data_IF_025032860087
#
_entry.id   IF_025032860087
#
_cell.length_a   1.000
_cell.length_b   1.000
_cell.length_c   1.000
_cell.angle_alpha   90.00
_cell.angle_beta   90.00
_cell.angle_gamma   90.00
#
_symmetry.space_group_name_H-M   'P 1'
#
loop_
_entity.id
_entity.type
_entity.pdbx_description
1 polymer ?
#
# COMPACT_ATOMS: atom_id res chain seq x y z
N UNK A 1 -68.45 -21.65 63.73
CA UNK A 1 -67.36 -22.33 63.32
C UNK A 1 -67.17 -21.97 61.83
N UNK A 2 -66.36 -21.11 61.98
CA UNK A 2 -65.72 -20.66 60.67
C UNK A 2 -64.03 -20.02 60.76
N UNK A 3 -63.44 -20.76 60.20
CA UNK A 3 -61.53 -20.47 60.13
C UNK A 3 -61.14 -19.60 59.46
N UNK A 4 -60.84 -18.39 59.89
CA UNK A 4 -59.83 -17.29 59.55
C UNK A 4 -58.71 -17.68 59.11
N UNK A 5 -58.14 -17.92 57.35
CA UNK A 5 -57.10 -18.17 57.20
C UNK A 5 -56.49 -17.29 57.13
N UNK A 6 -55.03 -16.99 57.27
CA UNK A 6 -54.25 -15.86 57.78
C UNK A 6 -53.40 -15.69 56.10
N UNK A 7 -52.80 -14.35 55.35
CA UNK A 7 -52.23 -14.59 53.91
C UNK A 7 -50.57 -14.85 54.19
N UNK A 8 -50.43 -15.42 53.22
CA UNK A 8 -48.90 -15.83 53.41
C UNK A 8 -47.74 -14.51 52.52
N UNK A 9 -46.87 -14.53 53.18
CA UNK A 9 -45.97 -13.76 53.39
C UNK A 9 -44.93 -13.98 52.50
N UNK A 10 -45.58 -13.99 50.77
CA UNK A 10 -44.43 -14.18 49.72
C UNK A 10 -44.00 -13.35 48.85
N UNK A 11 -43.80 -11.93 48.88
CA UNK A 11 -43.80 -10.69 48.39
C UNK A 11 -42.87 -9.49 48.20
N UNK A 12 -41.52 -9.93 49.08
CA UNK A 12 -40.43 -9.08 49.37
C UNK A 12 -38.95 -9.29 48.45
N UNK A 13 -38.74 -10.25 48.41
CA UNK A 13 -37.74 -11.05 47.46
C UNK A 13 -37.23 -11.06 45.94
N UNK A 14 -38.50 -10.60 45.18
CA UNK A 14 -38.18 -10.78 43.98
C UNK A 14 -38.06 -9.49 43.43
N UNK A 15 -38.12 -7.82 44.09
CA UNK A 15 -38.05 -6.90 43.71
C UNK A 15 -36.58 -6.31 43.54
N UNK A 16 -35.85 -7.45 44.59
CA UNK A 16 -34.60 -6.22 44.61
C UNK A 16 -33.86 -7.32 43.32
N UNK A 17 -33.89 -8.22 43.10
CA UNK A 17 -33.21 -9.41 41.59
C UNK A 17 -33.10 -8.28 40.69
N UNK A 18 -34.09 -8.00 40.10
CA UNK A 18 -34.44 -6.92 39.13
C UNK A 18 -33.81 -5.65 39.01
N UNK A 19 -33.58 -4.54 40.34
CA UNK A 19 -32.60 -3.78 40.10
C UNK A 19 -30.81 -3.78 40.07
N UNK A 20 -30.47 -5.02 40.30
CA UNK A 20 -29.28 -5.36 40.22
C UNK A 20 -28.78 -5.40 38.87
N UNK A 21 -30.06 -6.51 38.17
CA UNK A 21 -29.52 -6.91 36.67
C UNK A 21 -29.78 -5.90 35.48
N UNK A 22 -30.08 -4.24 36.06
CA UNK A 22 -30.51 -3.53 34.81
C UNK A 22 -29.08 -1.99 35.41
N UNK A 23 -28.54 -2.60 36.48
CA UNK A 23 -27.38 -1.51 36.70
C UNK A 23 -25.92 -2.25 35.78
N UNK A 24 -25.90 -3.75 35.99
CA UNK A 24 -25.14 -3.65 35.16
C UNK A 24 -24.32 -3.75 33.37
N UNK A 25 -26.12 -3.50 32.80
CA UNK A 25 -25.93 -3.57 31.65
C UNK A 25 -25.88 -2.09 31.10
N UNK A 26 -26.14 -1.10 31.77
CA UNK A 26 -25.39 0.20 31.79
C UNK A 26 -23.81 0.32 32.02
N UNK A 27 -23.37 -0.37 32.72
CA UNK A 27 -21.83 -0.31 33.03
C UNK A 27 -21.07 -1.27 31.97
N UNK A 28 -21.50 -1.80 31.73
CA UNK A 28 -21.20 -3.18 30.12
C UNK A 28 -21.39 -2.46 28.99
N UNK A 29 -22.24 -1.36 29.06
CA UNK A 29 -22.25 -0.59 27.60
C UNK A 29 -21.22 0.52 27.27
N UNK A 30 -21.11 1.13 27.83
CA UNK A 30 -19.96 2.34 28.09
C UNK A 30 -18.86 2.00 27.94
N UNK A 31 -18.17 0.43 28.37
CA UNK A 31 -16.99 0.53 28.21
C UNK A 31 -16.66 -0.35 26.90
N UNK A 32 -17.60 -0.42 26.34
CA UNK A 32 -16.95 -1.26 24.38
C UNK A 32 -17.55 -0.07 23.27
N UNK A 33 -17.56 0.90 23.80
CA UNK A 33 -17.11 2.57 23.07
C UNK A 33 -15.92 3.31 22.91
N UNK A 34 -14.68 2.73 23.99
CA UNK A 34 -14.17 3.48 23.95
C UNK A 34 -12.71 2.84 23.07
N UNK A 35 -13.15 1.13 22.61
CA UNK A 35 -12.06 0.80 22.18
C UNK A 35 -12.01 0.82 20.34
N UNK A 36 -13.13 1.78 19.69
CA UNK A 36 -12.60 1.76 18.47
C UNK A 36 -12.44 2.16 18.19
N UNK A 37 -11.20 3.37 18.14
CA UNK A 37 -10.71 4.62 17.45
C UNK A 37 -9.55 4.47 18.08
N UNK A 38 -9.01 3.02 18.12
CA UNK A 38 -7.10 3.38 18.14
C UNK A 38 -6.93 3.21 16.70
N UNK A 39 -7.26 4.02 15.59
CA UNK A 39 -6.72 3.90 14.20
C UNK A 39 -5.14 4.70 14.47
N UNK A 40 -4.09 3.23 15.11
CA UNK A 40 -2.82 3.72 15.02
C UNK A 40 -2.46 4.36 13.68
N UNK A 41 -2.16 5.47 13.57
CA UNK A 41 -1.49 6.45 12.48
C UNK A 41 -0.11 5.40 12.15
N UNK A 42 -0.55 4.75 11.09
CA UNK A 42 1.38 4.14 11.02
C UNK A 42 2.11 4.99 10.35
N UNK A 43 3.05 5.54 11.36
CA UNK A 43 4.33 6.39 10.95
C UNK A 43 4.66 5.65 9.62
N UNK A 44 4.14 6.06 8.68
CA UNK A 44 4.69 5.63 6.88
C UNK A 44 6.04 6.11 7.17
N UNK A 45 7.18 6.51 7.86
CA UNK A 45 8.73 7.20 7.46
C UNK A 45 9.59 6.02 7.75
N UNK A 46 8.83 4.64 8.95
CA UNK A 46 10.10 3.75 8.73
C UNK A 46 9.86 2.67 7.71
N UNK A 47 11.06 2.32 7.67
CA UNK A 47 11.28 1.46 6.63
C UNK A 47 10.86 -0.40 7.14
N UNK A 48 11.09 -0.40 8.54
CA UNK A 48 10.85 -1.73 9.18
C UNK A 48 9.33 -2.07 9.60
N UNK A 49 8.55 -0.79 9.20
CA UNK A 49 6.90 -1.26 9.90
C UNK A 49 5.76 -1.86 8.52
N UNK A 50 6.49 -2.06 7.46
CA UNK A 50 5.79 -2.59 6.58
C UNK A 50 6.23 -4.00 6.32
N UNK A 51 5.48 -5.25 7.46
CA UNK A 51 6.01 -6.54 7.09
C UNK A 51 5.23 -6.83 5.91
N UNK A 52 6.12 -7.84 4.98
CA UNK A 52 5.11 -8.32 3.80
C UNK A 52 4.37 -9.45 4.06
N UNK A 53 3.08 -9.08 4.24
CA UNK A 53 2.07 -10.27 4.38
C UNK A 53 1.62 -11.34 4.01
N UNK A 54 1.76 -12.27 4.78
CA UNK A 54 1.67 -13.91 4.53
C UNK A 54 1.57 -14.18 3.20
N UNK A 55 1.69 -14.93 2.03
CA UNK A 55 1.51 -15.04 0.39
C UNK A 55 -0.10 -15.38 0.39
N UNK A 56 -1.13 -16.35 1.78
CA UNK A 56 -2.13 -16.48 1.68
C UNK A 56 -3.58 -14.97 1.72
N UNK A 57 -2.57 -14.14 2.71
CA UNK A 57 -3.52 -13.08 2.27
C UNK A 57 -3.06 -12.02 1.46
N UNK A 58 -2.06 -11.92 0.95
CA UNK A 58 -1.25 -11.46 -0.67
C UNK A 58 -2.45 -11.89 -1.48
N UNK A 59 -2.98 -13.15 -1.80
CA UNK A 59 -3.84 -13.59 -2.33
C UNK A 59 -5.78 -12.45 -2.48
N UNK A 60 -5.85 -12.28 -1.11
CA UNK A 60 -6.92 -11.73 -0.85
C UNK A 60 -6.92 -9.99 -0.98
N UNK A 61 -5.50 -9.41 -0.67
CA UNK A 61 -5.82 -7.99 -0.83
C UNK A 61 -5.30 -7.62 -2.36
N UNK A 62 -4.50 -8.68 -3.01
CA UNK A 62 -3.95 -8.16 -4.31
C UNK A 62 -5.25 -8.11 -5.33
N UNK A 63 -5.48 -8.27 -6.71
CA UNK A 63 -6.25 -8.46 -7.52
C UNK A 63 -5.35 -9.38 -8.09
N UNK A 64 -6.49 -10.39 -9.05
CA UNK A 64 -5.67 -11.66 -9.90
C UNK A 64 -4.72 -11.31 -10.43
N UNK A 65 -4.92 -9.92 -11.13
CA UNK A 65 -3.74 -9.21 -12.13
C UNK A 65 -2.47 -9.06 -11.40
N UNK A 66 -2.59 -8.06 -10.30
CA UNK A 66 -1.69 -7.71 -8.98
C UNK A 66 -0.74 -8.94 -9.07
N UNK A 67 -1.55 -9.92 -8.62
CA UNK A 67 -0.70 -11.42 -8.07
C UNK A 67 0.21 -12.11 -8.82
N UNK A 68 -0.83 -11.82 -10.31
CA UNK A 68 0.09 -13.06 -11.35
C UNK A 68 1.30 -12.11 -11.80
N UNK A 69 1.05 -11.14 -11.67
CA UNK A 69 2.61 -9.99 -12.02
C UNK A 69 3.49 -9.70 -10.72
N UNK A 70 3.07 -10.33 -9.55
CA UNK A 70 3.87 -9.90 -8.45
C UNK A 70 4.43 -10.96 -8.42
N UNK A 71 4.10 -11.94 -8.35
CA UNK A 71 4.40 -13.57 -7.23
C UNK A 71 4.25 -14.04 -8.27
N UNK A 72 3.89 -14.22 -9.34
CA UNK A 72 4.34 -16.14 -10.53
C UNK A 72 4.97 -15.10 -11.77
N UNK A 73 5.27 -13.86 -11.54
CA UNK A 73 6.18 -13.52 -12.49
C UNK A 73 5.74 -12.99 -14.05
N UNK A 74 4.10 -12.99 -13.91
CA UNK A 74 3.62 -12.56 -14.93
C UNK A 74 4.10 -10.75 -15.97
N UNK A 75 3.27 -10.49 -16.89
CA UNK A 75 3.62 -9.85 -17.22
C UNK A 75 2.06 -9.02 -17.98
N UNK A 76 1.78 -7.77 -17.36
CA UNK A 76 0.32 -7.21 -18.13
C UNK A 76 0.08 -6.96 -19.45
N UNK A 77 -0.48 -6.88 -19.96
CA UNK A 77 -1.04 -5.93 -21.66
C UNK A 77 -0.24 -4.63 -21.52
N UNK A 78 0.99 -4.62 -22.85
CA UNK A 78 0.92 -3.67 -23.26
C UNK A 78 -0.16 -2.34 -23.57
N UNK A 79 0.17 -1.18 -23.10
CA UNK A 79 -0.77 -0.02 -23.48
C UNK A 79 -2.19 -0.22 -23.19
N UNK A 80 -2.75 -1.13 -22.29
CA UNK A 80 -3.77 -1.87 -21.69
C UNK A 80 -3.53 -1.25 -20.01
N UNK A 81 -2.37 -0.48 -19.79
CA UNK A 81 -2.14 -1.12 -17.88
C UNK A 81 -2.34 0.63 -17.25
N UNK A 82 -2.42 0.75 -15.77
CA UNK A 82 -2.60 2.25 -15.74
C UNK A 82 -1.16 3.24 -15.99
N UNK A 83 -0.52 3.00 -16.30
CA UNK A 83 0.90 3.88 -15.91
C UNK A 83 1.62 4.34 -17.40
N UNK A 84 1.54 3.28 -18.29
CA UNK A 84 2.22 3.27 -19.65
C UNK A 84 2.14 4.82 -20.07
N UNK A 85 1.02 5.29 -20.30
CA UNK A 85 1.23 7.14 -20.87
C UNK A 85 1.03 8.20 -19.74
N UNK A 86 1.09 7.73 -18.40
CA UNK A 86 1.09 8.34 -17.00
C UNK A 86 2.04 9.63 -16.55
N UNK A 87 1.63 10.78 -16.97
CA UNK A 87 2.56 11.70 -17.16
C UNK A 87 2.54 12.91 -16.13
N UNK A 88 1.37 12.64 -15.44
CA UNK A 88 1.53 13.50 -13.87
C UNK A 88 2.79 13.27 -13.09
N UNK A 89 3.74 14.45 -12.06
CA UNK A 89 4.50 14.60 -11.10
C UNK A 89 3.65 13.33 -9.72
N UNK A 90 4.77 12.86 -9.44
CA UNK A 90 4.93 11.98 -8.33
C UNK A 90 6.31 10.74 -8.40
N UNK A 91 4.99 9.85 -7.22
CA UNK A 91 6.75 8.73 -7.47
C UNK A 91 5.93 7.14 -7.50
N UNK A 92 6.20 6.40 -7.85
CA UNK A 92 5.82 4.96 -7.89
C UNK A 92 6.40 4.37 -6.60
N UNK A 93 5.63 3.60 -5.94
CA UNK A 93 5.63 2.78 -4.64
C UNK A 93 4.98 0.99 -5.09
N UNK A 94 5.94 0.54 -4.65
CA UNK A 94 5.18 -1.24 -3.99
C UNK A 94 4.42 -1.10 -3.61
N UNK A 95 3.27 -1.89 -4.76
CA UNK A 95 1.69 -2.54 -4.42
C UNK A 95 1.68 -2.98 -2.81
N UNK A 96 2.17 -4.06 -2.56
CA UNK A 96 2.30 -4.97 -1.25
C UNK A 96 2.93 -3.75 -0.23
N UNK A 97 4.49 -3.38 -0.52
CA UNK A 97 4.59 -2.49 1.01
C UNK A 97 5.00 -1.32 0.74
N UNK A 98 4.80 -0.31 -0.20
CA UNK A 98 4.68 0.68 -0.26
C UNK A 98 5.74 1.61 -0.81
N UNK A 99 7.10 0.58 -0.61
CA UNK A 99 8.39 0.94 -0.93
C UNK A 99 8.22 2.21 -1.77
N UNK A 100 8.85 3.12 -1.92
CA UNK A 100 9.01 3.82 -3.20
C UNK A 100 9.78 3.14 -3.74
N UNK A 101 9.77 2.91 -5.43
CA UNK A 101 10.52 2.40 -6.46
C UNK A 101 10.93 3.52 -7.64
N UNK A 102 10.31 4.15 -7.93
CA UNK A 102 10.19 4.89 -9.00
C UNK A 102 9.78 6.42 -9.15
N UNK A 103 10.17 7.33 -9.72
CA UNK A 103 10.05 8.97 -9.64
C UNK A 103 9.39 9.01 -11.29
N UNK A 104 8.48 9.82 -11.22
CA UNK A 104 7.97 10.42 -12.33
C UNK A 104 9.04 11.49 -13.22
N UNK A 105 10.49 11.88 -12.74
CA UNK A 105 11.56 12.17 -12.80
C UNK A 105 12.16 11.75 -13.83
N UNK A 106 11.74 10.73 -13.60
CA UNK A 106 12.73 9.65 -14.37
C UNK A 106 11.94 8.54 -15.43
N UNK A 107 11.01 8.92 -15.48
CA UNK A 107 10.22 8.28 -16.27
C UNK A 107 10.56 8.60 -17.47
N UNK A 108 9.94 8.20 -18.90
CA UNK A 108 10.11 8.62 -20.30
C UNK A 108 9.22 7.21 -20.87
N UNK A 109 8.87 7.99 -22.41
CA UNK A 109 8.11 7.23 -23.34
C UNK A 109 8.70 6.29 -23.97
N UNK A 110 8.98 5.00 -23.95
CA UNK A 110 9.50 4.26 -25.07
C UNK A 110 9.20 3.64 -25.66
N UNK A 111 8.07 4.21 -26.01
CA UNK A 111 6.67 3.45 -27.04
C UNK A 111 6.79 1.89 -26.56
N UNK A 112 6.91 1.14 -26.01
CA UNK A 112 7.12 -0.06 -25.79
C UNK A 112 5.53 -0.61 -25.21
N UNK A 113 4.92 0.51 -24.64
CA UNK A 113 3.52 -0.09 -23.85
C UNK A 113 3.47 -0.20 -22.53
N UNK A 114 4.40 -0.01 -21.71
CA UNK A 114 4.73 -0.06 -20.29
C UNK A 114 5.27 1.03 -19.59
N UNK A 115 5.02 1.29 -18.66
CA UNK A 115 5.83 2.12 -17.51
C UNK A 115 7.37 2.10 -17.76
N UNK A 116 8.15 3.16 -18.14
CA UNK A 116 9.52 2.91 -18.48
C UNK A 116 10.58 3.73 -17.66
N UNK A 117 11.28 3.97 -17.25
CA UNK A 117 12.45 5.04 -16.19
C UNK A 117 13.92 4.41 -16.59
N UNK A 118 14.65 5.33 -16.30
CA UNK A 118 15.82 5.54 -16.69
C UNK A 118 16.41 5.00 -15.34
N UNK A 119 16.09 5.04 -13.97
CA UNK A 119 17.10 4.64 -12.57
C UNK A 119 15.70 4.40 -11.89
N UNK A 120 15.67 3.62 -10.91
CA UNK A 120 15.09 3.97 -9.65
C UNK A 120 15.21 4.76 -8.65
N UNK A 121 14.22 4.85 -7.82
CA UNK A 121 14.16 6.20 -6.84
C UNK A 121 15.57 5.88 -5.91
N UNK A 122 15.54 4.96 -5.53
CA UNK A 122 17.41 4.47 -5.24
C UNK A 122 17.54 2.81 -5.55
N UNK A 123 19.14 2.57 -5.29
CA UNK A 123 19.22 1.04 -6.22
C UNK A 123 19.11 0.26 -5.17
N UNK A 124 18.66 0.78 -3.62
CA UNK A 124 18.59 -0.52 -2.40
C UNK A 124 17.26 -0.34 -2.50
N UNK A 125 16.38 -0.13 -3.33
CA UNK A 125 14.47 -0.04 -3.57
C UNK A 125 14.36 -2.11 -4.25
N UNK A 126 15.78 -1.99 -5.38
CA UNK A 126 15.61 -2.78 -6.47
C UNK A 126 16.50 -3.97 -5.95
N UNK A 127 16.55 -5.10 -6.39
CA UNK A 127 17.39 -6.58 -6.44
C UNK A 127 17.27 -6.94 -8.28
N UNK A 128 18.37 -7.09 -9.07
CA UNK A 128 18.18 -7.42 -10.17
C UNK A 128 19.05 -8.75 -10.20
N UNK A 129 18.42 -9.75 -11.09
CA UNK A 129 18.50 -11.54 -11.28
C UNK A 129 18.39 -11.32 -12.51
N UNK A 130 19.66 -12.39 -12.71
CA UNK A 130 19.50 -12.80 -13.71
C UNK A 130 17.97 -13.63 -14.17
N UNK A 131 17.66 -13.34 -15.64
CA UNK A 131 16.26 -14.27 -15.74
C UNK A 131 16.55 -14.98 -17.62
N UNK A 132 16.43 -16.28 -17.39
CA UNK A 132 16.96 -17.31 -18.62
C UNK A 132 15.53 -17.54 -19.22
N UNK A 133 14.48 -17.01 -18.69
CA UNK A 133 13.38 -18.10 -19.05
C UNK A 133 12.90 -18.01 -20.58
N UNK A 134 12.03 -18.37 -21.05
CA UNK A 134 11.35 -18.59 -22.46
C UNK A 134 12.59 -18.44 -23.25
N UNK A 135 13.21 -19.04 -23.50
CA UNK A 135 14.70 -18.94 -24.11
C UNK A 135 15.45 -17.98 -24.72
N UNK A 136 15.49 -16.18 -23.47
CA UNK A 136 16.02 -15.32 -23.38
C UNK A 136 16.95 -15.05 -22.34
N UNK A 137 18.30 -14.62 -22.45
CA UNK A 137 18.65 -13.59 -21.41
C UNK A 137 18.19 -12.44 -20.95
N UNK A 138 17.67 -12.27 -19.71
CA UNK A 138 17.53 -10.83 -19.73
C UNK A 138 17.68 -11.08 -18.15
N UNK A 139 17.83 -9.29 -17.74
CA UNK A 139 18.05 -8.96 -16.24
C UNK A 139 16.68 -8.73 -15.41
N UNK A 140 16.43 -9.29 -15.01
CA UNK A 140 14.86 -9.33 -13.70
C UNK A 140 15.01 -8.14 -12.98
N UNK A 141 14.00 -7.73 -12.76
CA UNK A 141 14.16 -6.21 -11.59
C UNK A 141 12.93 -6.42 -10.40
N UNK A 142 13.04 -6.86 -9.32
CA UNK A 142 12.40 -6.89 -8.12
C UNK A 142 12.67 -5.86 -7.14
N UNK A 143 11.39 -5.64 -6.54
CA UNK A 143 11.39 -4.92 -5.79
C UNK A 143 11.96 -5.76 -3.97
N UNK A 144 12.91 -5.17 -3.47
CA UNK A 144 13.98 -5.48 -2.51
C UNK A 144 12.97 -6.08 -1.47
N UNK A 145 12.50 -4.91 -0.82
CA UNK A 145 11.20 -5.95 0.66
C UNK A 145 10.67 -6.82 -0.26
N UNK A 146 9.64 -6.77 -0.95
CA UNK A 146 8.84 -7.74 -1.02
C UNK A 146 8.78 -8.71 -1.66
N UNK A 147 9.73 -8.68 -2.66
CA UNK A 147 10.18 -9.56 -3.32
C UNK A 147 9.54 -9.50 -4.54
N UNK A 148 8.73 -8.50 -4.92
CA UNK A 148 7.56 -8.67 -6.51
C UNK A 148 8.47 -8.80 -7.63
N UNK A 149 8.14 -9.19 -8.43
CA UNK A 149 8.20 -8.88 -9.47
C UNK A 149 7.74 -8.12 -10.32
N UNK A 150 9.05 -7.11 -10.44
CA UNK A 150 8.54 -5.68 -10.98
C UNK A 150 8.43 -5.70 -12.98
N UNK A 151 9.46 -6.25 -13.48
CA UNK A 151 9.63 -6.36 -14.49
C UNK A 151 11.05 -6.65 -15.24
N UNK A 152 11.87 -5.86 -16.45
CA UNK A 152 12.78 -6.42 -16.89
C UNK A 152 13.48 -4.91 -16.95
N UNK A 153 15.52 -5.66 -16.49
CA UNK A 153 16.17 -3.74 -17.67
C UNK A 153 16.62 -4.04 -18.57
N UNK A 154 17.01 -3.29 -19.58
CA UNK A 154 17.47 -3.54 -20.83
C UNK A 154 18.17 -1.98 -20.94
N UNK A 155 19.28 -2.46 -22.16
CA UNK A 155 20.39 -1.71 -22.47
C UNK A 155 19.89 -0.35 -23.60
N UNK A 156 18.65 0.27 -23.91
CA UNK A 156 17.94 0.35 -25.03
C UNK A 156 17.53 1.98 -24.45
N UNK A 157 17.75 2.48 -23.06
CA UNK A 157 17.16 3.28 -22.96
C UNK A 157 17.77 4.66 -23.15
N UNK A 158 17.30 6.28 -22.66
CA UNK A 158 18.08 7.39 -23.22
C UNK A 158 19.46 7.55 -22.30
N UNK A 159 19.77 8.37 -22.87
CA UNK A 159 21.24 9.11 -21.91
C UNK A 159 20.85 9.80 -20.72
N UNK A 160 21.85 9.58 -19.23
CA UNK A 160 23.31 9.19 -19.35
C UNK A 160 22.80 7.58 -19.20
N UNK A 161 22.20 7.58 -18.63
CA UNK A 161 22.45 5.63 -17.96
C UNK A 161 22.28 4.48 -19.12
N UNK A 162 21.39 5.16 -20.31
CA UNK A 162 21.17 4.15 -21.21
C UNK A 162 20.16 2.84 -20.96
N UNK A 163 19.97 2.97 -19.65
CA UNK A 163 19.13 1.41 -18.92
C UNK A 163 17.71 2.00 -19.44
N UNK A 164 16.44 1.41 -19.46
CA UNK A 164 15.13 1.30 -19.75
C UNK A 164 14.88 0.19 -18.69
N UNK A 165 14.30 0.14 -17.22
CA UNK A 165 13.59 0.01 -16.47
C UNK A 165 12.08 -0.03 -16.66
N UNK A 166 11.75 -1.34 -17.48
CA UNK A 166 10.48 -1.62 -18.05
C UNK A 166 10.13 -2.52 -17.20
N UNK A 167 9.02 -2.10 -16.79
CA UNK A 167 7.64 -2.06 -15.14
C UNK A 167 6.33 -2.34 -15.41
N UNK A 168 6.16 -3.34 -15.19
CA UNK A 168 5.07 -3.57 -14.83
C UNK A 168 3.73 -2.67 -14.21
N UNK A 169 3.04 -1.75 -14.37
CA UNK A 169 1.56 -0.83 -13.55
C UNK A 169 1.06 -1.61 -12.36
N UNK A 170 0.59 -2.88 -12.68
CA UNK A 170 0.19 -3.85 -12.07
C UNK A 170 0.72 -4.19 -10.46
N UNK A 171 2.64 -3.93 -10.68
CA UNK A 171 3.34 -4.00 -9.60
C UNK A 171 3.65 -2.57 -8.77
N UNK A 172 2.94 -1.62 -9.05
CA UNK A 172 3.33 0.09 -8.52
C UNK A 172 1.87 0.05 -8.07
N UNK A 173 1.81 1.16 -7.17
CA UNK A 173 0.69 2.40 -7.09
C UNK A 173 1.60 3.89 -7.18
N UNK A 174 0.96 4.78 -8.06
CA UNK A 174 1.14 5.78 -8.12
C UNK A 174 0.55 6.72 -6.80
N UNK A 175 1.54 7.47 -6.55
CA UNK A 175 1.49 8.70 -5.31
C UNK A 175 1.63 9.63 -6.36
N UNK A 176 0.83 10.75 -6.46
CA UNK A 176 0.76 12.12 -6.75
C UNK A 176 1.55 12.85 -6.01
N UNK A 177 2.25 14.30 -6.98
CA UNK A 177 3.36 14.89 -6.16
C UNK A 177 2.65 15.64 -4.98
N UNK A 178 1.18 16.28 -5.11
CA UNK A 178 0.49 16.83 -4.34
C UNK A 178 -0.17 16.10 -2.98
N UNK A 179 -0.18 14.65 -3.13
CA UNK A 179 -0.44 14.15 -2.16
C UNK A 179 0.60 13.16 -1.22
N UNK A 180 1.91 13.49 -2.01
CA UNK A 180 2.80 12.64 -0.99
C UNK A 180 3.28 13.22 0.46
N UNK A 181 2.80 14.45 1.01
CA UNK A 181 2.65 15.00 2.19
C UNK A 181 1.66 14.34 3.04
N UNK A 182 0.54 13.96 2.39
CA UNK A 182 -0.48 13.47 3.13
C UNK A 182 -0.34 12.03 3.13
N UNK A 183 0.62 11.48 2.40
CA UNK A 183 0.69 9.89 2.03
C UNK A 183 2.42 9.91 3.20
N UNK A 184 2.61 10.19 3.60
CA UNK A 184 3.87 9.94 4.60
C UNK A 184 5.27 10.14 3.55
N UNK A 185 5.37 10.77 2.14
CA UNK A 185 6.44 10.80 1.56
C UNK A 185 6.95 12.12 1.70
N UNK A 186 7.18 12.67 2.10
CA UNK A 186 7.63 14.15 2.77
C UNK A 186 9.15 14.64 2.01
N UNK A 187 10.20 13.51 2.14
CA UNK A 187 11.20 13.33 1.70
C UNK A 187 11.31 13.31 0.11
N UNK A 188 10.16 12.66 -0.43
CA UNK A 188 10.26 13.09 -2.07
C UNK A 188 9.62 14.56 -2.98
N UNK A 189 9.35 15.31 -2.08
CA UNK A 189 8.54 16.51 -2.11
C UNK A 189 9.69 17.54 -2.73
N UNK A 190 11.10 18.00 -2.76
CA UNK A 190 11.84 18.16 -3.14
C UNK A 190 12.42 17.61 -4.79
N UNK A 191 11.79 16.54 -4.80
CA UNK A 191 12.26 16.32 -6.38
C UNK A 191 11.22 16.73 -7.43
N UNK A 192 10.10 17.43 -6.92
CA UNK A 192 8.92 17.42 -8.21
C UNK A 192 8.95 19.39 -7.96
N UNK A 193 9.51 20.20 -6.54
CA UNK A 193 9.70 22.17 -6.41
C UNK A 193 10.57 22.49 -7.27
N UNK A 194 11.36 21.72 -7.85
CA UNK A 194 12.53 22.17 -8.51
C UNK A 194 12.22 22.43 -9.92
N UNK A 195 11.51 22.96 -10.60
CA UNK A 195 12.08 24.31 -12.17
C UNK A 195 10.86 25.85 -12.23
N UNK A 196 10.90 26.38 -10.78
CA UNK A 196 10.54 28.05 -11.07
C UNK A 196 12.16 28.52 -11.32
N UNK A 197 12.29 29.24 -12.46
CA UNK A 197 13.05 29.99 -12.96
C UNK A 197 13.14 31.18 -11.98
N UNK A 198 14.37 30.93 -11.21
CA UNK A 198 14.77 32.07 -10.21
C UNK A 198 14.15 33.29 -10.73
N UNK A 199 12.76 34.06 -10.50
CA UNK A 199 12.78 35.56 -10.40
C UNK A 199 13.74 36.18 -10.34
N UNK A 200 14.41 36.90 -11.80
CA UNK A 200 15.07 38.13 -11.84
C UNK A 200 14.65 38.94 -11.11
N UNK A 201 15.64 38.82 -9.84
CA UNK A 201 16.26 40.50 -9.32
C UNK A 201 16.54 41.57 -10.30
N UNK A 202 15.78 42.03 -10.78
CA UNK A 202 16.08 43.76 -11.45
C UNK A 202 16.28 44.45 -10.31
#
# INVERSE_FOLDING_TARGET
MSRIKHPSKASSRITLLAALVAAIIVAGGTVWWSHAQDKKVVDKTHPDEFPVPPEKELRYQLTAEQYRVTRENGTETAFHNAYWDNRKPGIYVDIITNEPLFSSVHKFDSGTGWPSFTQPISPDHVVEKPDTSYNMVRTEVRAKKSNSHLGHIFDDGPPPTKLRYCVNSAAMRFVAAEKLKNEGFVEFIPMFQSTAPAAGTN
#
